data_IF_935857358303
#
_entry.id   IF_935857358303
#
_cell.length_a   1.000
_cell.length_b   1.000
_cell.length_c   1.000
_cell.angle_alpha   90.00
_cell.angle_beta   90.00
_cell.angle_gamma   90.00
#
_symmetry.space_group_name_H-M   'P 1'
#
loop_
_entity.id
_entity.type
_entity.pdbx_description
1 polymer ?
#
# COMPACT_ATOMS: atom_id res chain seq x y z
N UNK A 1 27.56 11.60 11.51
CA UNK A 1 26.05 10.82 12.69
C UNK A 1 24.83 10.91 12.22
N UNK A 2 24.40 11.16 10.61
CA UNK A 2 22.65 11.55 10.78
C UNK A 2 22.74 10.44 9.72
N UNK A 3 22.87 9.49 9.92
CA UNK A 3 22.34 7.77 8.49
C UNK A 3 20.80 7.62 8.67
N UNK A 4 20.30 7.95 9.92
CA UNK A 4 19.05 7.85 10.17
C UNK A 4 17.52 8.93 9.93
N UNK A 5 17.81 9.86 9.71
CA UNK A 5 17.06 10.59 8.96
C UNK A 5 16.40 10.89 7.21
N UNK A 6 17.46 9.65 6.66
CA UNK A 6 17.32 9.53 5.30
C UNK A 6 16.52 8.29 4.98
N UNK A 7 16.54 6.70 5.43
CA UNK A 7 15.76 6.03 5.75
C UNK A 7 14.48 5.96 6.03
N UNK A 8 14.09 7.01 6.43
CA UNK A 8 12.82 6.87 7.42
C UNK A 8 11.73 8.42 6.43
N UNK A 9 11.79 8.52 5.37
CA UNK A 9 11.10 10.09 4.92
C UNK A 9 9.98 9.23 3.83
N UNK A 10 9.34 9.28 5.00
CA UNK A 10 7.65 9.43 4.36
C UNK A 10 7.02 8.08 3.19
N UNK A 11 7.29 7.69 2.18
CA UNK A 11 6.99 6.72 1.96
C UNK A 11 6.98 5.06 2.18
N UNK A 12 8.25 4.78 3.25
CA UNK A 12 7.45 3.67 4.12
C UNK A 12 6.76 3.84 5.20
N UNK A 13 6.67 5.12 5.66
CA UNK A 13 6.33 5.34 6.76
C UNK A 13 4.58 4.97 6.60
N UNK A 14 3.73 5.13 5.57
CA UNK A 14 2.48 4.65 5.46
C UNK A 14 2.46 3.35 5.29
N UNK A 15 3.16 2.61 4.24
CA UNK A 15 2.77 1.27 4.33
C UNK A 15 3.85 0.55 5.01
N UNK A 16 4.37 1.21 5.96
CA UNK A 16 5.07 0.38 6.98
C UNK A 16 4.36 0.89 8.48
N UNK A 17 3.21 1.53 8.53
CA UNK A 17 2.42 1.99 9.69
C UNK A 17 1.39 0.72 9.51
N UNK A 18 1.11 1.20 7.99
CA UNK A 18 0.44 -0.25 7.69
C UNK A 18 0.67 -1.67 8.27
N UNK A 19 1.69 -1.94 7.94
CA UNK A 19 2.37 -3.41 8.60
C UNK A 19 2.33 -3.33 10.27
N UNK A 20 2.68 -2.52 10.62
CA UNK A 20 2.82 -2.28 12.46
C UNK A 20 1.68 -2.37 12.59
N UNK A 21 0.64 -1.87 11.70
CA UNK A 21 -1.16 -1.74 12.09
C UNK A 21 -1.59 -3.29 12.15
N UNK A 22 -1.07 -3.78 10.92
CA UNK A 22 -1.44 -5.31 10.78
C UNK A 22 -1.12 -6.45 11.49
N UNK A 23 0.21 -6.05 11.97
CA UNK A 23 0.75 -6.78 13.05
C UNK A 23 -0.23 -6.94 14.05
N UNK A 24 0.04 -5.88 14.52
CA UNK A 24 -0.91 -5.54 15.81
C UNK A 24 -2.46 -5.58 15.89
N UNK A 25 -2.86 -5.79 14.70
CA UNK A 25 -4.40 -6.15 14.69
C UNK A 25 -4.26 -7.84 14.66
N UNK A 26 -3.35 -8.30 14.01
CA UNK A 26 -3.22 -10.26 14.00
C UNK A 26 -2.84 -10.66 15.57
N UNK A 27 -2.23 -9.68 16.00
CA UNK A 27 -1.47 -10.22 17.48
C UNK A 27 -2.71 -10.00 18.66
N UNK A 28 -3.15 -8.80 18.42
CA UNK A 28 -4.84 -8.35 18.76
C UNK A 28 -5.83 -9.30 18.34
N UNK A 29 -5.81 -9.72 17.34
CA UNK A 29 -7.03 -11.06 17.38
C UNK A 29 -8.35 -9.75 16.90
N UNK A 30 -8.25 -8.44 16.46
CA UNK A 30 -9.09 -7.66 16.32
C UNK A 30 -9.70 -7.80 15.16
N UNK A 31 -11.00 -8.17 14.84
CA UNK A 31 -11.68 -8.10 13.67
C UNK A 31 -11.48 -7.17 12.98
N UNK A 32 -12.33 -6.19 13.42
CA UNK A 32 -12.37 -4.73 12.96
C UNK A 32 -10.54 -4.36 12.36
N UNK A 33 -9.74 -4.75 13.00
CA UNK A 33 -8.74 -4.23 12.61
C UNK A 33 -7.87 -4.63 11.70
N UNK A 34 -8.57 -6.11 11.40
CA UNK A 34 -7.77 -7.11 10.41
C UNK A 34 -8.81 -6.56 9.58
N UNK A 35 -10.15 -6.28 9.41
CA UNK A 35 -10.65 -5.72 8.27
C UNK A 35 -10.10 -4.81 7.69
N UNK A 36 -10.11 -3.60 8.36
CA UNK A 36 -9.47 -2.55 7.76
C UNK A 36 -8.04 -2.64 7.24
N UNK A 37 -7.03 -3.45 8.15
CA UNK A 37 -6.14 -3.45 7.66
C UNK A 37 -6.02 -4.40 6.15
N UNK A 38 -6.72 -5.65 5.80
CA UNK A 38 -7.38 -5.93 4.90
C UNK A 38 -7.45 -4.79 3.67
N UNK A 39 -8.46 -4.08 3.74
CA UNK A 39 -9.06 -3.10 2.73
C UNK A 39 -7.58 -1.56 2.42
N UNK A 40 -7.42 -1.32 3.34
CA UNK A 40 -6.31 -0.77 3.39
C UNK A 40 -4.78 -1.51 2.41
N UNK A 41 -4.59 -2.80 2.76
CA UNK A 41 -3.60 -3.42 2.25
C UNK A 41 -4.09 -3.42 0.87
N UNK A 42 -5.00 -3.63 0.55
CA UNK A 42 -5.51 -3.95 -1.22
C UNK A 42 -5.65 -2.69 -1.91
N UNK A 43 -5.76 -1.33 -1.27
CA UNK A 43 -5.86 0.02 -1.39
C UNK A 43 -3.98 0.14 -1.57
N UNK A 44 -3.40 0.25 -0.71
CA UNK A 44 -1.95 -0.08 -1.24
C UNK A 44 -1.09 -1.00 -2.48
N UNK A 45 -1.67 -2.13 -2.48
CA UNK A 45 -1.73 -2.78 -3.69
C UNK A 45 -1.70 -1.86 -5.19
N UNK A 46 -3.25 -1.81 -4.94
CA UNK A 46 -4.06 -0.65 -6.32
C UNK A 46 -3.30 0.42 -6.41
N UNK A 47 -2.66 1.39 -5.41
CA UNK A 47 -2.33 2.18 -5.80
C UNK A 47 -0.48 2.46 -6.08
N UNK A 48 0.07 1.23 -5.79
CA UNK A 48 1.53 1.10 -5.57
C UNK A 48 1.65 0.48 -7.11
N UNK A 49 0.77 -0.40 -7.64
CA UNK A 49 0.80 -0.94 -9.04
C UNK A 49 0.20 0.14 -10.10
N UNK A 50 -0.59 1.06 -9.82
CA UNK A 50 -1.39 1.89 -10.70
C UNK A 50 -0.08 3.47 -11.17
N UNK A 51 0.30 3.32 -9.96
CA UNK A 51 2.24 4.30 -10.11
C UNK A 51 3.20 3.47 -11.03
N UNK A 52 3.03 2.25 -10.66
CA UNK A 52 3.74 1.08 -11.88
C UNK A 52 3.29 1.18 -13.63
N UNK A 53 2.03 1.00 -13.48
CA UNK A 53 1.10 1.27 -14.63
C UNK A 53 1.14 2.71 -15.90
N UNK A 54 1.41 3.94 -14.45
CA UNK A 54 0.78 5.23 -15.10
C UNK A 54 2.62 5.87 -15.35
N UNK A 55 3.40 5.57 -14.36
CA UNK A 55 5.08 5.81 -14.52
C UNK A 55 5.82 4.84 -14.06
N UNK A 56 6.59 4.16 -14.90
CA UNK A 56 7.48 2.99 -14.61
C UNK A 56 8.35 3.52 -14.36
N UNK A 57 8.95 4.36 -14.70
CA UNK A 57 10.16 5.72 -14.79
C UNK A 57 10.03 5.93 -13.09
N UNK A 58 8.97 6.61 -12.47
CA UNK A 58 8.57 6.71 -11.24
C UNK A 58 9.08 5.40 -10.42
N UNK A 59 7.88 4.81 -10.57
CA UNK A 59 8.36 3.47 -9.75
C UNK A 59 9.23 2.95 -9.78
N UNK A 60 9.76 2.80 -10.67
CA UNK A 60 11.85 2.00 -10.86
C UNK A 60 12.84 3.36 -9.87
N UNK A 61 12.49 4.46 -10.35
CA UNK A 61 12.92 5.46 -9.20
C UNK A 61 12.92 4.84 -7.40
N UNK A 62 11.31 4.71 -7.51
CA UNK A 62 11.28 4.57 -6.18
C UNK A 62 11.47 3.43 -5.34
N UNK A 63 11.66 2.07 -6.16
CA UNK A 63 11.74 1.00 -5.69
C UNK A 63 13.21 0.66 -5.35
N UNK A 64 13.97 1.53 -6.09
CA UNK A 64 15.38 1.17 -6.23
C UNK A 64 15.84 2.06 -5.47
N UNK A 65 15.13 3.39 -4.82
CA UNK A 65 15.59 4.21 -4.21
C UNK A 65 15.67 3.60 -2.95
N UNK A 66 15.08 2.50 -2.31
CA UNK A 66 15.16 2.19 -1.20
C UNK A 66 17.41 1.46 -0.96
N UNK A 67 17.76 1.42 -1.53
CA UNK A 67 19.09 1.00 -2.01
C UNK A 67 20.26 1.33 -2.43
N UNK A 68 19.40 2.64 -2.87
CA UNK A 68 20.59 4.01 -3.57
C UNK A 68 21.57 3.29 -4.28
N UNK A 69 22.81 3.51 -4.46
CA UNK A 69 23.56 3.40 -5.24
C UNK A 69 23.79 1.67 -5.03
N UNK A 70 23.51 0.76 -4.40
CA UNK A 70 23.93 -0.31 -4.40
C UNK A 70 22.62 -1.13 -5.37
N UNK A 71 21.66 -0.68 -5.63
CA UNK A 71 20.64 -0.92 -6.24
C UNK A 71 21.61 -0.91 -7.81
N UNK A 72 22.54 -0.49 -8.15
CA UNK A 72 23.36 -0.92 -9.13
C UNK A 72 23.70 -2.57 -10.12
N UNK A 73 24.01 -3.11 -7.94
CA UNK A 73 24.43 -4.76 -8.39
C UNK A 73 22.89 -5.56 -8.25
N UNK A 74 23.07 -6.67 -8.65
CA UNK A 74 21.96 -7.26 -9.40
C UNK A 74 21.67 -7.96 -7.92
N UNK A 75 22.32 -8.38 -7.41
CA UNK A 75 21.37 -8.94 -5.39
C UNK A 75 20.42 -7.76 -5.37
N UNK A 76 21.32 -6.54 -4.65
CA UNK A 76 20.11 -5.76 -4.37
C UNK A 76 18.86 -5.00 -4.99
N UNK A 77 18.80 -5.32 -6.30
CA UNK A 77 17.75 -5.50 -7.55
C UNK A 77 17.19 -6.41 -7.32
N UNK A 78 17.58 -7.73 -7.42
CA UNK A 78 16.49 -8.77 -7.02
C UNK A 78 15.87 -8.74 -5.26
N UNK A 79 16.87 -8.50 -4.32
CA UNK A 79 16.40 -8.15 -3.35
C UNK A 79 15.02 -6.88 -3.42
N UNK A 80 14.86 -5.82 -4.08
CA UNK A 80 14.53 -5.01 -3.91
C UNK A 80 12.77 -5.20 -4.31
N UNK A 81 12.81 -5.49 -5.17
CA UNK A 81 11.87 -6.87 -6.16
C UNK A 81 11.48 -7.71 -5.28
N UNK A 82 11.72 -8.42 -4.78
CA UNK A 82 11.43 -9.74 -3.88
C UNK A 82 10.39 -8.85 -2.60
N UNK A 83 11.33 -8.19 -2.25
CA UNK A 83 10.64 -7.16 -1.00
C UNK A 83 9.34 -6.43 -1.24
N UNK A 84 9.26 -5.87 -2.72
CA UNK A 84 8.19 -5.36 -3.50
C UNK A 84 6.95 -6.59 -3.38
N UNK A 85 7.07 -7.97 -4.35
CA UNK A 85 6.21 -8.34 -4.43
C UNK A 85 5.84 -8.98 -3.08
N UNK A 86 6.59 -9.21 -2.25
CA UNK A 86 5.99 -9.56 -0.67
C UNK A 86 5.01 -8.30 -0.02
N UNK A 87 5.79 -7.46 0.08
CA UNK A 87 4.96 -6.53 0.90
C UNK A 87 4.21 -6.16 0.15
N UNK A 88 3.53 -5.54 -1.09
CA UNK A 88 3.01 -4.82 -2.26
C UNK A 88 1.80 -5.87 -2.65
N UNK A 89 2.05 -6.83 -2.61
CA UNK A 89 1.19 -8.00 -3.41
C UNK A 89 1.07 -9.52 -2.87
N UNK A 90 1.65 -9.86 -1.99
CA UNK A 90 1.66 -10.97 -1.08
C UNK A 90 1.21 -11.11 -0.11
N UNK A 91 1.59 -9.79 0.90
CA UNK A 91 0.69 -9.57 2.28
C UNK A 91 -0.56 -9.66 2.26
N UNK A 92 -1.02 -8.32 0.82
CA UNK A 92 -2.41 -7.62 0.81
C UNK A 92 -3.36 -9.08 0.26
N UNK A 93 -2.67 -10.16 -0.31
CA UNK A 93 -3.57 -11.01 -1.21
C UNK A 93 -3.80 -12.25 -0.05
N UNK A 94 -2.97 -12.35 0.91
CA UNK A 94 -3.10 -12.96 2.21
C UNK A 94 -4.38 -12.62 3.22
N UNK A 95 -3.93 -11.31 3.63
CA UNK A 95 -5.00 -10.66 4.24
C UNK A 95 -6.66 -10.73 3.46
N UNK A 96 -6.47 -10.67 1.93
CA UNK A 96 -7.74 -10.45 1.31
C UNK A 96 -8.25 -12.21 1.80
N UNK A 97 -7.19 -12.92 1.63
CA UNK A 97 -7.96 -14.33 1.61
C UNK A 97 -8.36 -15.01 3.18
N UNK A 98 -7.55 -14.69 4.10
CA UNK A 98 -8.24 -14.47 5.41
C UNK A 98 -8.99 -14.09 6.14
N UNK A 99 -9.61 -12.48 6.08
CA UNK A 99 -9.96 -11.50 6.34
C UNK A 99 -11.32 -10.91 5.86
N UNK A 100 -11.10 -10.88 4.17
CA UNK A 100 -12.01 -10.13 3.61
C UNK A 100 -13.59 -10.02 4.12
N UNK A 101 -14.00 -11.03 4.57
CA UNK A 101 -15.09 -11.99 5.33
C UNK A 101 -15.45 -10.22 6.39
N UNK A 102 -14.47 -9.80 7.44
CA UNK A 102 -14.15 -8.78 8.11
C UNK A 102 -14.49 -7.23 7.51
N UNK A 103 -14.32 -7.37 6.43
CA UNK A 103 -14.38 -6.17 5.70
C UNK A 103 -16.00 -5.25 5.46
N UNK A 104 -15.97 -4.03 6.03
CA UNK A 104 -17.26 -3.21 6.51
C UNK A 104 -17.62 -1.98 5.67
N UNK A 105 -18.36 -1.24 5.06
CA UNK A 105 -18.15 -0.33 4.16
C UNK A 105 -18.03 0.99 5.06
N UNK A 106 -18.44 0.68 6.38
CA UNK A 106 -18.12 1.64 7.41
C UNK A 106 -16.66 2.03 7.76
N UNK A 107 -16.01 1.22 7.44
CA UNK A 107 -14.18 0.68 7.55
C UNK A 107 -13.64 2.20 6.80
N UNK A 108 -14.55 2.61 5.56
CA UNK A 108 -13.91 3.51 4.86
C UNK A 108 -13.72 5.01 5.49
N UNK A 109 -14.25 5.01 6.12
CA UNK A 109 -14.50 6.63 7.21
C UNK A 109 -12.96 6.64 8.14
N UNK A 110 -12.97 5.74 8.72
CA UNK A 110 -12.02 5.46 9.77
C UNK A 110 -10.14 5.87 8.74
N UNK A 111 -10.37 5.09 7.64
CA UNK A 111 -9.18 4.56 6.54
C UNK A 111 -9.28 5.89 6.22
N UNK A 112 -10.02 7.13 5.86
CA UNK A 112 -10.13 8.27 4.79
C UNK A 112 -9.31 9.22 5.57
N UNK A 113 -9.71 9.13 7.29
CA UNK A 113 -9.22 9.50 8.36
C UNK A 113 -7.87 9.06 8.80
N UNK A 114 -6.99 8.03 8.61
CA UNK A 114 -5.88 7.62 8.46
C UNK A 114 -4.61 7.75 7.44
N UNK A 115 -5.74 8.03 6.79
CA UNK A 115 -4.85 8.66 5.22
C UNK A 115 -4.50 9.51 5.33
N UNK A 116 -5.85 11.24 5.32
CA UNK A 116 -5.54 11.98 5.62
C UNK A 116 -4.68 13.14 6.92
N UNK A 117 -4.80 11.75 7.73
CA UNK A 117 -3.62 12.05 9.06
C UNK A 117 -2.01 11.56 8.83
N UNK A 118 -1.78 10.70 7.90
CA UNK A 118 -0.58 10.16 7.57
C UNK A 118 -0.16 11.27 6.95
N UNK A 119 -1.17 11.54 5.51
CA UNK A 119 -0.02 12.50 4.89
C UNK A 119 0.20 13.91 5.58
N UNK A 120 -0.78 14.51 6.59
CA UNK A 120 -0.44 15.86 6.96
C UNK A 120 0.95 15.68 8.09
N UNK A 121 1.08 14.20 8.98
CA UNK A 121 1.32 14.31 9.82
C UNK A 121 3.57 13.97 9.21
N UNK A 122 3.55 13.77 8.14
CA UNK A 122 4.13 12.86 7.87
C UNK A 122 4.93 13.58 6.62
N UNK A 123 4.24 14.07 5.52
CA UNK A 123 4.74 15.03 4.55
C UNK A 123 4.79 16.73 5.35
N UNK A 124 4.27 17.34 6.37
CA UNK A 124 4.11 18.28 7.10
C UNK A 124 3.58 19.38 6.18
N UNK A 125 2.63 19.08 4.98
CA UNK A 125 1.83 19.57 3.68
C UNK A 125 1.57 19.05 2.84
N UNK A 126 1.30 19.56 1.95
CA UNK A 126 0.23 18.74 0.91
C UNK A 126 1.60 17.83 -0.25
N UNK A 127 1.41 16.63 -0.87
CA UNK A 127 2.09 15.76 -1.63
C UNK A 127 2.58 16.50 -3.03
N UNK A 128 1.86 17.16 -3.17
CA UNK A 128 1.98 18.40 -4.54
C UNK A 128 3.10 19.41 -3.89
N UNK A 129 3.21 19.24 -3.09
CA UNK A 129 4.76 20.16 -2.92
C UNK A 129 5.83 19.67 -2.41
N UNK A 130 5.61 18.67 -1.46
CA UNK A 130 7.00 18.00 -1.09
C UNK A 130 7.28 16.82 -1.72
N UNK A 131 6.12 15.97 -2.55
CA UNK A 131 6.43 14.54 -3.50
C UNK A 131 7.80 14.46 -4.40
N UNK A 132 7.92 15.12 -5.11
CA UNK A 132 9.83 15.14 -5.10
C UNK A 132 10.81 15.22 -5.08
N UNK A 133 10.69 16.07 -3.50
CA UNK A 133 11.54 16.23 -2.36
C UNK A 133 11.78 14.97 -1.86
N UNK A 134 10.46 14.53 -1.21
CA UNK A 134 10.20 13.48 -0.21
C UNK A 134 10.88 12.61 -0.90
N UNK A 135 10.95 12.35 -2.45
CA UNK A 135 11.05 11.16 -3.41
C UNK A 135 12.21 10.92 -4.36
N UNK A 136 12.83 12.32 -4.51
CA UNK A 136 14.27 12.35 -4.82
C UNK A 136 14.11 12.27 -6.28
N UNK A 137 12.92 12.09 -7.06
CA UNK A 137 12.68 11.96 -8.59
C UNK A 137 13.32 12.51 -9.17
N UNK A 138 14.54 11.89 -10.30
CA UNK A 138 14.52 12.96 -11.14
C UNK A 138 14.41 12.20 -12.63
N UNK A 139 13.70 13.16 -13.34
CA UNK A 139 13.83 14.68 -13.29
C UNK A 139 12.08 14.54 -12.62
N UNK A 140 11.82 15.76 -11.88
CA UNK A 140 10.74 16.12 -10.91
C UNK A 140 9.79 16.18 -11.69
N UNK A 141 8.73 15.59 -11.14
CA UNK A 141 7.15 15.43 -11.69
C UNK A 141 6.37 17.07 -11.42
N UNK A 142 5.24 16.86 -11.81
CA UNK A 142 4.81 18.11 -12.32
C UNK A 142 3.77 17.99 -11.20
N UNK A 143 3.35 19.25 -10.62
CA UNK A 143 1.95 19.16 -9.36
C UNK A 143 1.12 18.07 -10.17
N UNK A 144 0.72 18.23 -11.36
CA UNK A 144 -0.58 17.63 -12.02
C UNK A 144 -0.33 16.26 -11.74
N UNK A 145 0.82 15.68 -11.86
CA UNK A 145 0.98 14.03 -11.82
C UNK A 145 0.95 14.19 -10.16
N UNK A 146 1.13 14.94 -8.75
CA UNK A 146 1.16 14.14 -7.67
C UNK A 146 -0.29 14.56 -7.49
N UNK A 147 -1.07 15.60 -7.62
CA UNK A 147 -2.69 16.04 -7.85
C UNK A 147 -3.10 14.53 -8.06
N UNK A 148 -3.20 13.98 -9.51
CA UNK A 148 -3.59 12.64 -10.29
C UNK A 148 -3.43 11.38 -9.03
N UNK A 149 -2.03 11.31 -8.68
CA UNK A 149 -1.43 9.89 -7.46
C UNK A 149 -2.87 10.26 -6.82
N UNK A 150 -2.97 11.43 -5.54
CA UNK A 150 -3.68 11.82 -4.71
C UNK A 150 -5.21 11.47 -5.45
N UNK A 151 -5.57 12.35 -6.07
CA UNK A 151 -6.99 11.43 -6.50
C UNK A 151 -6.87 9.91 -6.87
N UNK A 152 -6.68 9.24 -7.48
CA UNK A 152 -6.13 7.78 -7.55
C UNK A 152 -6.25 6.82 -5.90
N UNK A 153 -5.37 7.40 -5.14
CA UNK A 153 -5.30 7.54 -4.09
C UNK A 153 -6.70 7.41 -2.67
N UNK A 154 -7.42 8.81 -2.98
CA UNK A 154 -8.76 8.72 -2.72
C UNK A 154 -9.53 8.09 -3.14
N UNK A 155 -9.65 7.42 -4.74
CA UNK A 155 -10.66 6.75 -5.16
C UNK A 155 -10.64 5.50 -4.58
N UNK A 156 -9.65 4.84 -4.62
CA UNK A 156 -9.27 3.55 -4.33
C UNK A 156 -9.82 3.88 -2.76
N UNK A 157 -9.27 4.26 -1.52
CA UNK A 157 -9.45 4.17 -0.22
C UNK A 157 -11.17 4.28 -0.01
N UNK A 158 -11.93 5.31 -1.18
CA UNK A 158 -13.33 4.56 -1.19
C UNK A 158 -13.84 3.91 -1.92
N UNK A 159 -13.61 3.02 -2.63
CA UNK A 159 -14.11 2.39 -3.63
C UNK A 159 -13.49 0.82 -3.50
N UNK A 160 -12.74 0.24 -2.92
CA UNK A 160 -11.72 -0.88 -2.37
C UNK A 160 -13.09 -1.53 -1.41
N UNK A 161 -13.12 -0.41 -0.15
CA UNK A 161 -13.87 -1.28 1.34
C UNK A 161 -15.19 -2.03 0.38
N UNK A 162 -15.91 -0.84 -0.17
CA UNK A 162 -17.14 -1.00 -1.32
C UNK A 162 -17.36 -2.06 -1.95
N UNK A 163 -16.24 -2.13 -2.80
CA UNK A 163 -15.99 -3.96 -3.69
C UNK A 163 -15.29 -4.70 -2.82
N UNK A 164 -14.69 -4.94 -1.82
CA UNK A 164 -14.33 -6.37 -0.72
C UNK A 164 -15.94 -6.81 -0.17
N UNK A 165 -16.88 -6.03 -0.13
CA UNK A 165 -18.21 -6.53 0.50
C UNK A 165 -18.95 -6.86 -0.61
N UNK A 166 -18.87 -6.20 -1.67
CA UNK A 166 -19.59 -6.98 -2.77
C UNK A 166 -18.77 -8.11 -3.26
N UNK A 167 -17.35 -8.03 -3.90
CA UNK A 167 -16.82 -9.14 -3.74
C UNK A 167 -17.32 -11.00 -2.63
N UNK A 168 -17.30 -10.60 -1.89
CA UNK A 168 -17.56 -11.33 -0.57
C UNK A 168 -18.88 -11.74 -0.77
N UNK A 169 -20.11 -10.84 -0.81
CA UNK A 169 -21.50 -11.25 -0.96
C UNK A 169 -21.90 -12.25 -2.40
N UNK A 170 -21.05 -11.75 -3.18
CA UNK A 170 -20.96 -12.74 -4.73
C UNK A 170 -19.96 -13.60 -4.17
N UNK A 171 -20.12 -14.46 -3.61
CA UNK A 171 -19.28 -15.67 -3.36
C UNK A 171 -17.63 -15.89 -4.06
N UNK A 172 -17.45 -15.00 -4.47
CA UNK A 172 -16.16 -14.62 -5.08
C UNK A 172 -15.06 -15.24 -3.89
N UNK A 173 -14.87 -14.61 -2.57
CA UNK A 173 -14.08 -15.01 -2.11
C UNK A 173 -14.26 -16.84 -1.47
N UNK A 174 -15.02 -17.37 -1.23
CA UNK A 174 -15.24 -18.15 -1.48
C UNK A 174 -15.13 -19.47 -2.24
N UNK A 175 -15.60 -19.16 -3.31
CA UNK A 175 -14.69 -19.67 -4.64
C UNK A 175 -13.47 -19.57 -4.58
N UNK A 176 -12.75 -18.89 -4.84
CA UNK A 176 -11.33 -18.37 -4.83
C UNK A 176 -10.23 -19.70 -3.46
N UNK A 177 -10.83 -19.50 -2.22
CA UNK A 177 -10.36 -20.07 -0.79
C UNK A 177 -11.04 -21.88 -1.03
N UNK A 178 -12.03 -22.16 -1.56
CA UNK A 178 -12.48 -23.31 -1.72
C UNK A 178 -11.68 -23.97 -2.94
N UNK A 179 -11.59 -23.30 -4.53
CA UNK A 179 -10.60 -24.27 -5.60
C UNK A 179 -9.39 -23.77 -5.16
N UNK A 180 -8.33 -22.81 -4.48
CA UNK A 180 -6.59 -22.73 -4.41
C UNK A 180 -6.50 -23.16 -3.26
N UNK A 181 -6.96 -23.34 -2.13
CA UNK A 181 -6.68 -23.46 -0.64
C UNK A 181 -7.57 -24.89 -0.33
N UNK A 182 -8.27 -25.19 -0.52
CA UNK A 182 -8.70 -26.85 -0.40
C UNK A 182 -9.31 -27.67 -1.72
N UNK A 183 -7.74 -28.19 -2.02
CA UNK A 183 -8.84 -28.66 -3.59
C UNK A 183 -9.46 -29.89 -3.30
N UNK A 184 -10.91 -30.60 -3.62
CA UNK A 184 -11.28 -31.50 -2.91
C UNK A 184 -10.05 -32.70 -3.71
N UNK A 185 -9.89 -33.19 -3.02
CA UNK A 185 -9.29 -34.63 -3.17
C UNK A 185 -9.59 -35.34 -4.40
#
# INVERSE_FOLDING_TARGET
MTLLPVLIRVRVLYTFCWVGFTVLAHVTESEAALGMATSLGLTIMMGWYSLRALDRATFMGILQGWFGFLSKYRPFRLLANSVDLLLHMGVPLVLAFCYLPLVRIWMTAPILLYVSLSSRFLAGCDLCDTGNDVYHIYPPRPKTFWLAVRKIELVYNFTVPTFCVLAYRAGIHELVVNTLLKPSL
#
